data_IF_364737964824
#
_entry.id   IF_364737964824
#
_cell.length_a   1.000
_cell.length_b   1.000
_cell.length_c   1.000
_cell.angle_alpha   90.00
_cell.angle_beta   90.00
_cell.angle_gamma   90.00
#
_symmetry.space_group_name_H-M   'P 1'
#
loop_
_entity.id
_entity.type
_entity.pdbx_description
1 polymer ?
#
# COMPACT_ATOMS: atom_id res chain seq x y z
N UNK A 1 9.65 -11.85 4.91
CA UNK A 1 9.27 -10.36 4.82
C UNK A 1 7.90 -9.93 5.27
N UNK A 2 7.70 -8.38 5.60
CA UNK A 2 6.82 -7.47 6.06
C UNK A 2 6.34 -6.68 4.83
N UNK A 3 5.20 -7.01 4.17
CA UNK A 3 4.55 -6.04 2.93
C UNK A 3 3.39 -5.05 3.60
N UNK A 4 3.79 -4.13 3.40
CA UNK A 4 2.92 -2.59 3.63
C UNK A 4 2.35 -2.54 2.03
N UNK A 5 0.87 -2.26 2.23
CA UNK A 5 -0.24 -2.71 0.93
C UNK A 5 -0.85 -0.94 1.03
N UNK A 6 0.11 0.15 0.66
CA UNK A 6 -0.45 1.61 0.95
C UNK A 6 -1.34 2.24 -0.67
N UNK A 7 -2.51 2.44 -0.29
CA UNK A 7 -3.59 3.40 -1.39
C UNK A 7 -2.92 4.56 -1.28
N UNK A 8 -2.83 4.53 -1.73
CA UNK A 8 -2.59 6.05 -1.99
C UNK A 8 -3.60 7.21 -1.41
N UNK A 9 -2.39 8.31 -1.13
CA UNK A 9 -3.73 9.77 -0.41
C UNK A 9 -4.82 10.41 -1.03
N UNK A 10 -5.16 11.20 -0.59
CA UNK A 10 -6.56 11.99 -0.98
C UNK A 10 -5.50 12.89 -2.24
N UNK A 11 -6.22 13.02 -3.65
CA UNK A 11 -5.52 13.46 -5.07
C UNK A 11 -6.69 14.76 -4.84
N UNK A 12 -6.24 15.76 -5.86
CA UNK A 12 -7.25 16.17 -6.21
C UNK A 12 -8.19 15.77 -7.31
N UNK A 13 -9.29 15.86 -7.75
CA UNK A 13 -9.93 15.72 -8.49
C UNK A 13 -9.57 15.54 -10.39
N UNK A 14 -9.76 14.80 -11.37
CA UNK A 14 -9.23 15.44 -12.88
C UNK A 14 -10.16 16.66 -12.60
N UNK A 15 -9.60 17.07 -13.89
CA UNK A 15 -10.34 18.33 -14.83
C UNK A 15 -10.38 18.24 -16.31
N UNK A 16 -10.77 19.06 -17.31
CA UNK A 16 -10.01 19.02 -18.64
C UNK A 16 -8.99 19.59 -18.69
N UNK A 17 -8.02 19.92 -17.54
CA UNK A 17 -6.70 20.66 -17.91
C UNK A 17 -5.90 19.45 -16.78
N UNK A 18 -6.91 19.01 -16.10
CA UNK A 18 -5.65 18.05 -15.42
C UNK A 18 -6.31 16.80 -15.59
N UNK A 19 -5.73 15.70 -16.46
CA UNK A 19 -5.45 14.51 -16.38
C UNK A 19 -5.21 13.48 -15.47
N UNK A 20 -6.00 12.24 -15.59
CA UNK A 20 -5.91 11.17 -14.01
C UNK A 20 -4.28 11.03 -13.30
N UNK A 21 -3.72 10.95 -14.49
CA UNK A 21 -2.11 10.23 -14.04
C UNK A 21 -1.28 11.41 -13.46
N UNK A 22 -1.60 12.68 -13.71
CA UNK A 22 -1.06 13.75 -13.70
C UNK A 22 -2.23 14.34 -11.84
N UNK A 23 -2.66 13.71 -11.19
CA UNK A 23 -3.61 14.26 -10.29
C UNK A 23 -2.53 14.36 -9.22
N UNK A 24 -2.29 15.84 -8.73
CA UNK A 24 -1.41 15.53 -7.15
C UNK A 24 -2.10 15.28 -5.93
N UNK A 25 -1.69 15.24 -4.48
CA UNK A 25 -2.40 14.98 -3.10
C UNK A 25 -2.91 16.12 -3.06
N UNK A 26 -3.65 15.87 -2.60
CA UNK A 26 -4.40 17.52 -1.45
C UNK A 26 -4.07 17.49 -0.10
N UNK A 27 -3.77 18.79 0.28
CA UNK A 27 -3.31 19.15 1.61
C UNK A 27 -3.55 18.32 2.51
N UNK A 28 -5.20 18.18 2.51
CA UNK A 28 -5.87 16.81 3.47
C UNK A 28 -5.15 15.19 3.12
N UNK A 29 -4.69 15.42 1.94
CA UNK A 29 -4.33 13.59 1.62
C UNK A 29 -2.91 13.78 1.55
N UNK A 30 -2.06 14.69 1.80
CA UNK A 30 -0.60 15.11 2.60
C UNK A 30 -0.38 14.46 3.52
N UNK A 31 -0.89 15.58 4.86
CA UNK A 31 -1.31 15.24 6.06
C UNK A 31 -2.08 14.26 7.00
N UNK A 32 -2.65 13.52 5.78
CA UNK A 32 -3.53 11.88 6.27
C UNK A 32 -2.34 10.94 5.64
N UNK A 33 -1.35 11.16 4.81
CA UNK A 33 -0.68 10.51 4.06
C UNK A 33 0.67 10.24 5.42
N UNK A 34 1.36 11.47 5.77
CA UNK A 34 2.25 11.98 7.21
C UNK A 34 2.02 11.20 8.22
N UNK A 35 0.19 11.54 8.03
CA UNK A 35 -0.39 10.47 10.35
C UNK A 35 -0.02 9.62 9.86
N UNK A 36 -0.51 8.52 8.74
CA UNK A 36 -0.69 7.29 8.57
C UNK A 36 0.83 6.48 8.64
N UNK A 37 1.78 6.99 7.91
CA UNK A 37 3.05 7.01 7.64
C UNK A 37 3.93 6.89 8.89
N UNK A 38 3.71 7.89 10.05
CA UNK A 38 4.31 7.92 11.20
C UNK A 38 3.47 6.79 12.42
N UNK A 39 2.74 6.43 11.77
CA UNK A 39 1.86 5.36 13.14
C UNK A 39 2.11 3.84 12.30
N UNK A 40 2.74 3.98 11.16
CA UNK A 40 3.37 2.60 10.35
C UNK A 40 5.03 2.46 11.09
N UNK A 41 5.70 3.79 11.02
CA UNK A 41 7.16 3.46 11.63
C UNK A 41 7.16 2.83 12.93
N UNK A 42 6.27 2.52 13.86
CA UNK A 42 5.96 1.82 15.11
C UNK A 42 6.21 -0.12 14.53
N UNK A 43 5.75 -0.19 13.06
CA UNK A 43 6.26 -1.87 12.93
C UNK A 43 7.12 -1.91 11.97
N UNK A 44 8.26 -0.77 12.28
CA UNK A 44 9.79 -1.74 11.93
C UNK A 44 9.87 -0.74 10.63
N UNK A 45 9.10 0.13 10.02
CA UNK A 45 8.79 0.91 8.44
C UNK A 45 10.84 1.90 8.42
N UNK A 46 11.60 1.40 9.54
CA UNK A 46 12.84 2.54 10.01
C UNK A 46 14.13 2.09 8.31
N UNK A 47 13.81 1.13 8.01
CA UNK A 47 13.98 0.64 6.36
C UNK A 47 13.29 -0.44 5.96
N UNK A 48 12.69 -0.02 4.75
CA UNK A 48 11.82 -0.18 3.97
C UNK A 48 12.10 0.32 2.42
N UNK A 49 12.09 -0.83 1.88
CA UNK A 49 11.57 -0.76 0.02
C UNK A 49 10.25 -0.17 0.02
N UNK A 50 10.41 1.07 -0.64
CA UNK A 50 9.20 1.68 -0.92
C UNK A 50 8.82 1.45 -2.70
N UNK A 51 7.68 0.95 -3.49
CA UNK A 51 7.40 0.58 -4.52
C UNK A 51 6.12 1.13 -4.87
N UNK A 52 6.52 2.27 -6.11
CA UNK A 52 5.23 2.93 -5.89
C UNK A 52 4.78 2.54 -7.45
N UNK A 53 3.61 3.17 -7.82
CA UNK A 53 2.47 3.09 -8.99
C UNK A 53 3.45 4.95 -9.68
N UNK A 54 3.71 4.60 -10.67
CA UNK A 54 4.64 5.89 -11.61
C UNK A 54 3.16 6.98 -11.70
N UNK A 55 2.20 6.91 -10.72
CA UNK A 55 1.11 8.03 -11.27
C UNK A 55 1.11 8.84 -10.20
N UNK A 56 1.09 10.26 -10.26
CA UNK A 56 1.81 11.12 -9.16
C UNK A 56 1.28 11.34 -8.04
N UNK A 57 0.43 11.07 -7.78
CA UNK A 57 -0.48 10.68 -6.40
C UNK A 57 0.51 9.75 -5.51
N UNK A 58 0.48 8.84 -6.34
CA UNK A 58 1.12 7.36 -5.78
C UNK A 58 2.82 7.46 -5.44
N UNK A 59 3.62 8.44 -6.30
CA UNK A 59 4.81 8.63 -6.20
C UNK A 59 4.63 9.56 -5.06
N UNK A 60 4.06 10.57 -5.15
CA UNK A 60 3.84 11.79 -3.90
C UNK A 60 3.54 11.08 -2.20
N UNK A 61 2.43 9.98 -2.33
CA UNK A 61 2.25 9.16 -1.11
C UNK A 61 3.59 8.62 -0.63
N UNK A 62 4.28 8.02 -1.86
CA UNK A 62 5.45 7.32 -1.55
C UNK A 62 6.47 7.69 -0.56
N UNK A 63 6.55 9.28 -1.68
CA UNK A 63 8.12 10.01 -0.80
C UNK A 63 7.27 10.53 0.32
N UNK A 64 6.51 10.64 0.65
CA UNK A 64 6.04 11.15 2.13
C UNK A 64 6.42 9.94 2.90
N UNK A 65 5.86 8.82 2.86
CA UNK A 65 5.86 7.63 3.26
C UNK A 65 7.67 7.56 3.53
N UNK A 66 8.50 8.10 2.67
CA UNK A 66 10.02 7.66 2.74
C UNK A 66 10.43 8.75 3.61
N UNK A 67 9.97 9.74 3.89
CA UNK A 67 10.75 11.43 4.28
C UNK A 67 10.40 10.81 5.81
N UNK A 68 8.94 10.44 6.08
CA UNK A 68 8.67 10.45 7.51
C UNK A 68 9.71 9.20 7.95
N UNK A 69 9.41 8.37 7.75
CA UNK A 69 9.84 6.83 7.95
C UNK A 69 11.22 7.08 8.55
N UNK A 70 12.40 7.74 7.67
CA UNK A 70 13.86 8.16 7.94
C UNK A 70 14.56 7.66 6.30
N UNK A 71 15.93 8.07 6.55
CA UNK A 71 16.60 8.42 5.45
C UNK A 71 17.26 6.54 4.86
N UNK A 72 16.76 5.83 5.44
CA UNK A 72 17.09 4.38 4.82
C UNK A 72 15.94 3.91 3.84
N UNK A 73 14.79 4.93 4.00
CA UNK A 73 14.22 3.96 2.51
C UNK A 73 14.48 4.63 1.39
N UNK A 74 14.13 3.89 0.56
CA UNK A 74 14.66 4.23 -1.11
C UNK A 74 12.95 4.06 -1.36
N UNK A 75 12.79 4.76 -2.92
CA UNK A 75 11.69 5.11 -3.41
C UNK A 75 11.82 4.55 -5.17
N UNK A 76 11.16 3.24 -5.48
CA UNK A 76 11.35 2.58 -6.75
C UNK A 76 10.23 2.69 -7.35
N UNK A 77 10.01 3.13 -8.76
CA UNK A 77 8.97 2.78 -9.28
C UNK A 77 8.83 2.16 -10.25
N UNK A 78 7.77 1.05 -10.34
CA UNK A 78 7.56 -0.02 -10.80
C UNK A 78 5.88 -0.03 -11.50
N UNK A 79 5.62 -0.11 -13.14
CA UNK A 79 4.70 -0.14 -13.72
C UNK A 79 3.79 -1.57 -13.30
N UNK A 80 4.17 -2.40 -12.60
CA UNK A 80 3.10 -3.32 -12.09
C UNK A 80 1.96 -2.56 -11.07
N UNK A 81 2.55 -1.17 -10.57
CA UNK A 81 1.33 -0.78 -9.29
C UNK A 81 0.87 -0.05 -9.99
N UNK A 82 0.65 0.45 -11.14
CA UNK A 82 -0.30 1.50 -12.57
C UNK A 82 -2.17 0.48 -12.08
N UNK A 83 -2.67 1.21 -12.07
CA UNK A 83 -4.30 0.59 -12.23
C UNK A 83 -3.86 -0.27 -13.71
N UNK A 84 -4.30 -1.28 -13.19
CA UNK A 84 -4.69 -2.52 -14.58
C UNK A 84 -3.41 -3.41 -14.60
N UNK A 85 -2.61 -3.22 -13.52
CA UNK A 85 -1.24 -4.19 -13.05
C UNK A 85 -1.25 -5.43 -13.43
N UNK A 86 -0.90 -6.33 -13.65
CA UNK A 86 -0.86 -7.82 -13.59
C UNK A 86 -0.47 -8.44 -12.07
N UNK A 87 -2.02 -8.71 -11.27
CA UNK A 87 -1.07 -9.66 -10.29
C UNK A 87 -0.48 -10.27 -10.02
N UNK A 88 -0.74 -11.40 -10.70
CA UNK A 88 0.73 -12.42 -10.75
C UNK A 88 2.02 -12.08 -11.26
N UNK A 89 2.05 -11.00 -11.86
CA UNK A 89 3.72 -10.71 -11.92
C UNK A 89 3.81 -9.67 -10.74
N UNK A 90 3.11 -9.27 -10.29
CA UNK A 90 3.40 -8.24 -8.96
C UNK A 90 3.82 -9.34 -7.67
N UNK A 91 2.87 -9.95 -7.77
CA UNK A 91 2.97 -11.91 -6.83
C UNK A 91 4.85 -11.98 -6.90
N UNK A 92 5.40 -12.49 -8.14
CA UNK A 92 6.51 -12.49 -8.76
C UNK A 92 7.11 -11.86 -8.09
N UNK A 93 7.54 -10.56 -8.49
CA UNK A 93 8.26 -9.96 -8.66
C UNK A 93 8.15 -9.19 -7.10
N UNK A 94 7.15 -9.46 -5.80
CA UNK A 94 7.47 -9.20 -4.61
C UNK A 94 8.15 -10.54 -3.77
N UNK A 95 7.80 -11.62 -4.48
CA UNK A 95 8.30 -12.93 -4.24
C UNK A 95 10.47 -13.10 -4.05
N UNK A 96 10.67 -12.06 -5.43
CA UNK A 96 11.86 -12.09 -5.86
C UNK A 96 12.65 -11.49 -4.82
N UNK A 97 12.03 -10.39 -4.21
CA UNK A 97 12.66 -9.59 -3.30
C UNK A 97 13.15 -10.68 -2.24
N UNK A 98 14.51 -9.75 -1.36
CA UNK A 98 14.79 -10.20 -0.27
C UNK A 98 15.06 -9.40 0.70
N UNK A 99 13.97 -8.09 0.33
CA UNK A 99 13.89 -7.19 1.52
C UNK A 99 13.40 -7.83 2.83
N UNK A 100 13.67 -7.04 4.15
CA UNK A 100 12.78 -7.01 5.08
C UNK A 100 11.62 -6.48 4.77
N UNK A 101 11.47 -5.42 4.44
CA UNK A 101 9.85 -4.94 4.58
C UNK A 101 9.83 -4.26 3.12
N UNK A 102 8.72 -4.33 2.57
CA UNK A 102 8.59 -3.80 1.39
C UNK A 102 7.09 -3.46 1.73
N UNK A 103 7.00 -1.78 0.86
CA UNK A 103 5.87 -1.23 0.92
C UNK A 103 5.46 -1.24 -0.46
N UNK A 104 4.75 -1.50 -0.69
CA UNK A 104 3.91 -1.22 -1.89
C UNK A 104 2.80 -0.31 -2.29
N UNK A 105 2.95 1.18 -2.87
CA UNK A 105 2.25 2.48 -3.00
C UNK A 105 1.75 2.66 -4.28
N UNK A 106 0.39 2.17 -4.46
CA UNK A 106 -0.71 1.96 -5.60
C UNK A 106 -2.45 2.46 -5.19
N UNK A 107 -2.90 1.56 -5.88
CA UNK A 107 -4.38 1.85 -6.09
C UNK A 107 -5.63 1.21 -6.05
N UNK A 108 -6.32 1.26 -5.93
CA UNK A 108 -7.89 0.14 -5.68
C UNK A 108 -8.60 0.10 -7.36
N UNK A 109 -9.12 -1.09 -7.83
CA UNK A 109 -8.67 -1.99 -7.02
C UNK A 109 -8.06 -3.21 -6.75
N UNK A 110 -7.60 -3.11 -7.59
CA UNK A 110 -5.46 -3.73 -7.52
C UNK A 110 -5.12 -4.17 -6.16
N UNK A 111 -5.20 -3.11 -5.26
CA UNK A 111 -4.33 -3.80 -3.88
C UNK A 111 -5.14 -4.26 -3.52
N UNK A 112 -6.50 -4.37 -3.27
CA UNK A 112 -7.54 -5.43 -2.66
C UNK A 112 -7.21 -6.68 -3.34
N UNK A 113 -7.13 -6.40 -4.31
CA UNK A 113 -7.37 -7.84 -5.30
C UNK A 113 -5.90 -8.81 -4.75
N UNK A 114 -4.58 -7.84 -4.74
CA UNK A 114 -3.01 -8.37 -4.97
C UNK A 114 -3.22 -8.89 -3.09
N UNK A 115 -4.04 -8.36 -1.98
CA UNK A 115 -4.31 -8.53 -0.78
C UNK A 115 -4.49 -9.94 -0.15
N UNK A 116 -6.12 -10.20 -0.95
CA UNK A 116 -6.80 -11.40 -1.15
C UNK A 116 -5.67 -12.52 -1.93
N UNK A 117 -5.46 -12.62 -2.74
CA UNK A 117 -4.38 -13.29 -3.16
C UNK A 117 -3.14 -13.98 -2.38
N UNK A 118 -2.77 -12.89 -1.89
CA UNK A 118 -1.57 -13.11 -1.23
C UNK A 118 -1.97 -13.92 0.51
N UNK A 119 -2.85 -13.58 0.41
CA UNK A 119 -4.00 -14.35 1.61
C UNK A 119 -4.45 -15.63 1.56
N UNK A 120 -4.69 -15.98 -0.13
CA UNK A 120 -5.24 -16.72 -0.42
C UNK A 120 -6.51 -16.81 -0.32
N UNK A 121 -7.37 -15.74 -0.10
CA UNK A 121 -8.71 -15.55 0.01
C UNK A 121 -9.55 -15.10 -0.85
N UNK A 122 -11.16 -15.69 -1.03
CA UNK A 122 -11.88 -15.48 -1.87
C UNK A 122 -12.18 -14.08 -2.11
N UNK A 123 -12.39 -13.33 -0.78
CA UNK A 123 -12.84 -12.03 -1.03
C UNK A 123 -11.95 -11.12 -1.12
N UNK A 124 -11.99 -9.88 -1.79
CA UNK A 124 -11.32 -8.65 -1.82
C UNK A 124 -11.49 -7.42 -0.78
N UNK A 125 -10.42 -7.18 -0.50
CA UNK A 125 -10.82 -5.90 0.66
C UNK A 125 -10.77 -4.55 -0.28
N UNK A 126 -12.05 -3.38 0.12
CA UNK A 126 -11.50 -2.46 -0.85
C UNK A 126 -10.55 -1.42 0.18
N UNK A 127 -9.20 -0.94 -0.25
CA UNK A 127 -8.76 -0.08 0.97
C UNK A 127 -9.27 1.43 0.82
N UNK A 128 -9.82 2.25 1.90
CA UNK A 128 -9.75 3.33 1.66
C UNK A 128 -8.73 4.51 1.26
N UNK A 129 -8.73 5.67 0.85
CA UNK A 129 -8.08 6.41 0.31
C UNK A 129 -7.38 6.75 1.39
N UNK A 130 -5.33 7.08 1.71
CA UNK A 130 -5.05 7.14 2.49
C UNK A 130 -4.80 5.60 3.68
N UNK A 131 -4.82 4.62 3.28
CA UNK A 131 -5.27 3.53 4.09
C UNK A 131 -3.97 2.40 3.56
N UNK A 132 -3.49 1.58 5.12
CA UNK A 132 -2.61 0.35 4.72
C UNK A 132 -2.56 -0.75 5.08
N UNK A 133 -2.62 -1.85 4.42
CA UNK A 133 -2.65 -3.47 5.39
C UNK A 133 -1.23 -3.62 5.65
N UNK A 134 -0.94 -4.40 6.16
CA UNK A 134 0.44 -4.97 7.13
C UNK A 134 0.15 -6.29 6.28
N UNK A 135 0.83 -7.40 5.82
CA UNK A 135 1.11 -8.75 6.22
C UNK A 135 2.79 -9.00 6.14
N UNK A 136 2.55 -10.29 6.57
CA UNK A 136 3.95 -11.15 7.21
C UNK A 136 3.57 -11.86 6.01
N UNK A 137 5.18 -12.14 5.09
CA UNK A 137 5.57 -13.55 4.10
C UNK A 137 6.55 -14.06 5.04
N UNK A 138 6.07 -15.26 4.67
CA UNK A 138 7.26 -16.34 5.09
C UNK A 138 7.79 -17.20 4.27
N UNK A 139 9.41 -16.69 4.05
CA UNK A 139 9.97 -17.58 2.87
C UNK A 139 9.98 -18.72 2.77
N UNK A 140 10.12 -19.57 4.18
CA UNK A 140 10.36 -21.09 4.23
C UNK A 140 9.19 -22.28 3.55
N UNK A 141 7.92 -21.43 2.17
CA UNK A 141 7.28 -22.17 2.11
C UNK A 141 6.46 -21.43 1.08
N UNK A 142 6.73 -22.09 -0.57
CA UNK A 142 6.76 -21.16 -1.69
C UNK A 142 4.93 -20.60 -1.52
N UNK A 143 4.11 -21.75 -1.34
CA UNK A 143 2.75 -21.92 -1.05
C UNK A 143 1.90 -21.28 -0.07
N UNK A 144 2.94 -21.23 0.81
CA UNK A 144 1.72 -20.93 1.96
C UNK A 144 1.65 -18.73 2.06
N UNK A 145 -0.11 -18.94 2.26
CA UNK A 145 -0.50 -17.95 2.55
C UNK A 145 0.30 -16.79 3.53
N UNK A 146 -0.16 -15.37 3.60
CA UNK A 146 0.81 -14.59 4.03
C UNK A 146 -0.44 -14.46 4.62
N UNK A 147 0.06 -14.13 6.48
CA UNK A 147 -0.34 -13.22 7.25
C UNK A 147 -1.41 -12.39 7.72
N UNK A 148 -2.08 -12.03 7.53
CA UNK A 148 -2.93 -10.29 7.97
C UNK A 148 -2.39 -9.93 9.14
N UNK A 149 -1.56 -8.77 9.63
CA UNK A 149 -1.53 -8.13 10.66
C UNK A 149 -2.49 -7.28 10.90
N UNK A 150 -2.24 -6.01 10.48
CA UNK A 150 -2.87 -4.74 10.46
C UNK A 150 -4.04 -4.53 9.00
N UNK A 151 -4.83 -3.72 9.44
CA UNK A 151 -5.25 -2.28 8.17
C UNK A 151 -5.67 -1.50 8.68
N UNK A 152 -5.08 -0.48 8.06
CA UNK A 152 -4.88 1.00 9.65
C UNK A 152 -5.49 2.24 8.12
N UNK A 153 -6.30 2.84 8.74
CA UNK A 153 -6.44 3.81 7.97
C UNK A 153 -6.27 5.63 8.49
N UNK A 154 -5.64 6.17 8.14
CA UNK A 154 -5.64 7.70 8.49
C UNK A 154 -6.49 8.24 9.50
N UNK A 155 -6.39 8.51 10.82
CA UNK A 155 -6.87 8.80 11.75
C UNK A 155 -8.23 7.75 12.65
N UNK A 156 -7.99 6.64 12.18
CA UNK A 156 -8.70 5.50 12.62
C UNK A 156 -7.54 4.57 13.60
N UNK A 157 -8.76 3.88 14.60
CA UNK A 157 -8.11 2.49 15.32
C UNK A 157 -7.26 1.59 14.02
N UNK A 158 -6.98 0.86 14.70
CA UNK A 158 -6.14 -0.38 14.49
C UNK A 158 -7.23 -1.47 13.56
N UNK A 159 -7.59 -1.94 12.30
CA UNK A 159 -8.08 -3.39 12.74
C UNK A 159 -7.26 -4.48 12.74
N UNK A 160 -6.94 -5.18 13.17
CA UNK A 160 -6.50 -6.92 13.21
C UNK A 160 -7.04 -8.31 12.73
N UNK A 161 -8.18 -7.86 12.20
CA UNK A 161 -8.74 -9.11 11.74
C UNK A 161 -9.25 -8.79 10.48
N UNK A 162 -8.72 -9.90 9.87
CA UNK A 162 -8.98 -9.83 8.20
C UNK A 162 -10.70 -9.83 8.08
N UNK A 163 -11.34 -10.33 8.74
CA UNK A 163 -12.68 -10.33 8.60
C UNK A 163 -13.03 -9.11 9.18
N UNK A 164 -12.76 -8.17 10.34
CA UNK A 164 -13.56 -6.99 10.54
C UNK A 164 -12.92 -6.19 9.62
N UNK A 165 -12.09 -6.15 8.86
CA UNK A 165 -11.68 -5.50 7.69
C UNK A 165 -12.75 -5.28 6.59
N UNK A 166 -12.84 -6.69 6.33
CA UNK A 166 -13.61 -6.66 5.13
C UNK A 166 -15.12 -5.91 4.85
N UNK A 167 -15.61 -6.24 6.66
CA UNK A 167 -16.86 -5.79 7.11
C UNK A 167 -16.99 -4.24 7.03
N UNK A 168 -15.65 -3.45 7.46
CA UNK A 168 -15.68 -2.14 7.35
C UNK A 168 -15.21 -1.47 6.39
N UNK A 169 -15.50 -2.17 5.25
CA UNK A 169 -15.11 -1.93 3.55
C UNK A 169 -16.04 -1.84 2.93
N UNK A 170 -16.99 -2.49 3.17
CA UNK A 170 -18.32 -3.26 2.64
C UNK A 170 -19.52 -1.73 2.58
N UNK A 171 -18.97 -0.86 3.32
CA UNK A 171 -19.88 0.35 4.06
C UNK A 171 -18.81 1.92 3.08
#
# INVERSE_FOLDING_TARGET
MIVYIFRHAEAVEASETLRDEWRYLTDKGRKNAVSLAKRLASHGLKSCSIVSSPLVRAVQTAQIAADTCGAKCTVEINGLLQPGGDIPELIHYLKSRTDKNVMLVGHEPQLGALTAALLQHKDTIQLKKSSCIILEIKHLKPAQAATFLTYRVAGKNQIKSFKKALEATRQ
#
